data_IF_378915458282
#
_entry.id   IF_378915458282
#
_cell.length_a   1.000
_cell.length_b   1.000
_cell.length_c   1.000
_cell.angle_alpha   90.00
_cell.angle_beta   90.00
_cell.angle_gamma   90.00
#
_symmetry.space_group_name_H-M   'P 1'
#
loop_
_entity.id
_entity.type
_entity.pdbx_description
1 polymer ?
#
# COMPACT_ATOMS: atom_id res chain seq x y z
N UNK A 1 13.97 31.79 20.30
CA UNK A 1 12.77 32.12 19.21
C UNK A 1 13.33 30.93 17.78
N UNK A 2 12.39 30.07 17.71
CA UNK A 2 12.93 29.14 16.90
C UNK A 2 12.10 29.88 15.42
N UNK A 3 13.15 30.27 14.82
CA UNK A 3 12.89 31.00 13.26
C UNK A 3 12.15 29.39 11.97
N UNK A 4 10.94 29.82 12.07
CA UNK A 4 10.07 29.10 11.06
C UNK A 4 10.92 29.52 9.68
N UNK A 5 10.90 28.63 8.83
CA UNK A 5 11.66 28.21 8.12
C UNK A 5 10.75 28.71 6.90
N UNK A 6 11.25 29.42 5.73
CA UNK A 6 10.16 30.03 5.28
C UNK A 6 9.39 29.18 3.99
N UNK A 7 8.19 29.05 3.87
CA UNK A 7 7.13 28.08 2.98
C UNK A 7 8.18 27.76 1.82
N UNK A 8 7.97 26.57 0.81
CA UNK A 8 8.39 26.41 0.03
C UNK A 8 7.60 27.38 -1.43
N UNK A 9 8.33 27.80 -2.10
CA UNK A 9 7.34 28.21 -3.09
C UNK A 9 6.61 27.52 -4.46
N UNK A 10 5.79 27.12 -4.78
CA UNK A 10 4.72 26.77 -5.39
C UNK A 10 4.89 27.26 -6.93
N UNK A 11 5.29 26.23 -7.79
CA UNK A 11 5.24 26.73 -10.00
C UNK A 11 4.00 27.29 -9.47
N UNK A 12 3.97 28.55 -11.19
CA UNK A 12 2.76 29.66 -10.67
C UNK A 12 1.66 28.35 -10.79
N UNK A 13 0.77 27.44 -11.97
CA UNK A 13 -0.05 26.80 -11.76
C UNK A 13 -0.63 26.10 -10.86
N UNK A 14 0.30 25.64 -9.80
CA UNK A 14 0.09 25.19 -8.80
C UNK A 14 -0.81 26.16 -7.63
N UNK A 15 -0.09 27.61 -7.77
CA UNK A 15 -0.62 28.59 -7.21
C UNK A 15 -2.35 28.75 -7.15
N UNK A 16 -2.61 28.58 -8.20
CA UNK A 16 -3.80 28.74 -8.88
C UNK A 16 -4.78 27.91 -8.09
N UNK A 17 -4.53 26.21 -8.53
CA UNK A 17 -5.25 25.21 -8.14
C UNK A 17 -5.43 25.27 -6.36
N UNK A 18 -4.19 25.76 -5.59
CA UNK A 18 -4.12 25.32 -4.40
C UNK A 18 -4.79 26.72 -3.63
N UNK A 19 -5.14 27.84 -4.17
CA UNK A 19 -5.33 29.02 -3.08
C UNK A 19 -6.91 29.40 -3.65
N UNK A 20 -7.29 28.94 -4.64
CA UNK A 20 -8.54 29.62 -5.34
C UNK A 20 -9.75 28.48 -4.76
N UNK A 21 -11.09 29.26 -4.15
CA UNK A 21 -11.94 28.05 -3.11
C UNK A 21 -12.76 27.64 -4.27
N UNK A 22 -13.31 26.10 -3.95
CA UNK A 22 -13.65 25.23 -4.88
C UNK A 22 -14.87 26.45 -5.50
N UNK A 23 -15.80 27.14 -5.03
CA UNK A 23 -16.91 27.75 -5.02
C UNK A 23 -16.48 29.07 -5.86
N UNK A 24 -15.05 29.24 -6.11
CA UNK A 24 -14.92 30.44 -7.62
C UNK A 24 -14.81 30.00 -8.80
N UNK A 25 -14.45 28.20 -8.47
CA UNK A 25 -14.42 27.81 -9.75
C UNK A 25 -15.28 27.09 -10.53
N UNK A 26 -15.49 27.54 -12.04
CA UNK A 26 -17.17 26.67 -12.57
C UNK A 26 -17.45 25.20 -11.87
N UNK A 27 -18.64 24.63 -12.34
CA UNK A 27 -18.86 23.75 -11.55
C UNK A 27 -18.84 22.44 -12.51
N UNK A 28 -18.70 23.25 -13.93
CA UNK A 28 -18.19 22.05 -15.16
C UNK A 28 -16.93 21.96 -15.71
N UNK A 29 -16.42 22.83 -15.02
CA UNK A 29 -14.43 23.21 -15.74
C UNK A 29 -14.28 22.34 -15.77
N UNK A 30 -13.96 21.70 -17.36
CA UNK A 30 -13.21 20.12 -17.70
C UNK A 30 -11.69 20.04 -16.26
N UNK A 31 -11.49 18.83 -16.64
CA UNK A 31 -9.89 18.71 -15.94
C UNK A 31 -9.02 18.72 -17.41
N UNK A 32 -8.04 19.46 -17.04
CA UNK A 32 -6.85 20.42 -17.90
C UNK A 32 -5.80 18.74 -18.05
N UNK A 33 -6.48 18.04 -19.73
CA UNK A 33 -5.39 16.61 -19.16
C UNK A 33 -3.94 17.05 -19.03
N UNK A 34 -3.18 17.73 -18.86
CA UNK A 34 -2.11 18.19 -19.22
C UNK A 34 -1.72 18.66 -17.59
N UNK A 35 -2.49 18.97 -16.88
CA UNK A 35 -2.28 19.80 -15.98
C UNK A 35 -2.72 18.78 -14.68
N UNK A 36 -1.43 18.52 -14.29
CA UNK A 36 -1.50 16.95 -13.08
C UNK A 36 -1.56 17.91 -11.62
N UNK A 37 -2.39 18.79 -11.37
CA UNK A 37 -3.00 19.63 -10.30
C UNK A 37 -3.96 20.30 -10.57
N UNK A 38 -4.66 20.49 -11.64
CA UNK A 38 -6.27 20.39 -11.95
C UNK A 38 -7.66 19.83 -10.96
N UNK A 39 -7.07 18.88 -10.28
CA UNK A 39 -7.80 18.20 -9.84
C UNK A 39 -7.68 18.66 -7.89
N UNK A 40 -8.59 19.71 -7.39
CA UNK A 40 -8.52 19.98 -6.71
C UNK A 40 -8.69 19.02 -4.79
N UNK A 41 -9.32 17.91 -5.71
CA UNK A 41 -9.83 17.18 -4.25
C UNK A 41 -8.63 16.20 -4.17
N UNK A 42 -8.04 16.17 -5.33
CA UNK A 42 -6.95 14.65 -5.85
C UNK A 42 -5.41 15.52 -4.80
N UNK A 43 -5.62 16.99 -4.60
CA UNK A 43 -4.80 17.39 -4.51
C UNK A 43 -4.77 17.68 -2.38
N UNK A 44 -6.29 18.02 -2.04
CA UNK A 44 -6.30 18.13 -0.82
C UNK A 44 -6.28 16.75 -0.24
N UNK A 45 -6.90 15.78 -1.22
CA UNK A 45 -6.24 14.48 -0.33
C UNK A 45 -4.80 13.70 -0.12
N UNK A 46 -4.04 14.78 -1.51
CA UNK A 46 -2.51 14.07 -1.02
C UNK A 46 -2.29 15.06 0.22
N UNK A 47 -2.66 16.31 0.46
CA UNK A 47 -2.35 17.05 1.49
C UNK A 47 -2.86 16.42 2.26
N UNK A 48 -3.48 15.75 2.60
CA UNK A 48 -4.20 15.56 3.52
C UNK A 48 -2.94 13.81 4.43
N UNK A 49 -3.20 12.81 2.92
CA UNK A 49 -2.12 12.17 3.50
C UNK A 49 -1.05 12.45 3.96
N UNK A 50 0.07 13.35 3.25
CA UNK A 50 1.04 13.81 3.47
C UNK A 50 1.18 14.34 5.21
N UNK A 51 -0.01 15.10 5.13
CA UNK A 51 -0.31 15.90 6.95
C UNK A 51 -0.69 14.86 7.70
N UNK A 52 -1.42 13.61 7.66
CA UNK A 52 -0.95 12.45 8.35
C UNK A 52 0.51 12.14 8.35
N UNK A 53 1.36 11.70 7.50
CA UNK A 53 2.40 11.05 7.75
C UNK A 53 3.25 12.17 8.23
N UNK A 54 3.40 13.19 7.74
CA UNK A 54 4.01 14.86 8.39
C UNK A 54 3.78 14.49 10.46
N UNK A 55 2.34 14.07 10.46
CA UNK A 55 1.89 14.12 11.72
C UNK A 55 2.02 13.13 12.22
N UNK A 56 2.36 11.64 12.02
CA UNK A 56 2.80 10.68 12.60
C UNK A 56 3.91 10.50 12.92
N UNK A 57 4.95 11.23 12.58
CA UNK A 57 6.21 11.59 12.28
C UNK A 57 6.70 12.53 13.58
N UNK A 58 5.76 13.19 13.47
CA UNK A 58 5.64 14.62 14.36
C UNK A 58 5.32 13.64 15.88
N UNK A 59 4.60 12.90 15.92
CA UNK A 59 4.20 12.01 17.03
C UNK A 59 5.12 11.12 17.43
N UNK A 60 5.93 10.36 16.41
CA UNK A 60 6.77 9.69 16.83
C UNK A 60 8.03 10.18 17.65
N UNK A 61 8.43 11.43 17.19
CA UNK A 61 9.53 12.21 18.12
C UNK A 61 9.12 12.36 18.96
N UNK A 62 7.68 13.20 19.12
CA UNK A 62 7.76 13.56 20.55
C UNK A 62 6.77 12.26 21.86
N UNK A 63 6.88 10.96 21.53
CA UNK A 63 6.55 9.97 21.85
C UNK A 63 7.10 8.67 21.52
N UNK A 64 8.70 8.70 21.59
CA UNK A 64 9.70 8.06 21.30
C UNK A 64 9.36 5.71 21.43
N UNK A 65 8.67 6.23 22.86
CA UNK A 65 8.30 4.58 23.38
C UNK A 65 6.98 4.10 23.22
N UNK A 66 6.27 5.19 22.38
CA UNK A 66 4.55 4.99 22.31
C UNK A 66 4.50 3.42 21.46
N UNK A 67 3.65 2.70 21.55
CA UNK A 67 3.62 1.81 19.99
C UNK A 67 3.21 2.28 19.18
N UNK A 68 2.87 1.82 17.67
CA UNK A 68 2.22 1.95 16.23
C UNK A 68 0.78 2.17 16.86
N UNK A 69 -0.03 1.20 17.64
CA UNK A 69 -1.49 1.12 18.15
C UNK A 69 -1.78 2.13 18.99
N UNK A 70 -1.16 2.54 20.25
CA UNK A 70 -1.41 3.69 21.06
C UNK A 70 -1.36 5.07 19.93
N UNK A 71 -0.50 5.28 18.97
CA UNK A 71 -0.42 6.42 18.01
C UNK A 71 -1.95 6.61 17.13
N UNK A 72 -1.84 5.09 16.58
CA UNK A 72 -2.98 4.93 16.06
C UNK A 72 -4.30 5.42 16.56
N UNK A 73 -4.42 5.42 18.14
CA UNK A 73 -5.83 5.76 18.81
C UNK A 73 -5.78 6.91 19.33
N UNK A 74 -4.72 7.93 19.42
CA UNK A 74 -4.63 9.32 19.65
C UNK A 74 -4.90 9.97 18.52
N UNK A 75 -4.45 9.48 16.72
CA UNK A 75 -5.09 9.40 15.90
C UNK A 75 -6.88 9.88 15.75
N UNK A 76 -6.90 8.80 16.13
CA UNK A 76 -8.33 8.69 16.01
C UNK A 76 -9.72 9.02 16.65
N UNK A 77 -9.34 9.43 17.84
CA UNK A 77 -9.77 10.18 18.75
C UNK A 77 -9.88 11.95 18.76
N UNK A 78 -9.70 12.22 17.27
CA UNK A 78 -8.63 13.47 16.92
C UNK A 78 -9.95 14.22 15.27
N UNK A 79 -10.47 12.69 14.76
CA UNK A 79 -10.98 12.65 13.54
C UNK A 79 -12.86 12.77 13.50
N UNK A 80 -12.86 13.52 12.93
CA UNK A 80 -14.87 13.79 12.98
C UNK A 80 -15.42 13.46 11.44
N UNK A 81 -16.61 12.19 11.85
CA UNK A 81 -17.22 12.40 10.73
C UNK A 81 -17.35 10.62 10.33
N UNK A 82 -17.97 9.91 10.37
CA UNK A 82 -18.31 8.64 9.29
C UNK A 82 -19.45 8.23 8.91
N UNK A 83 -20.00 8.41 7.14
CA UNK A 83 -21.12 8.02 7.01
C UNK A 83 -21.28 6.61 5.74
N UNK A 84 -22.64 5.77 5.78
CA UNK A 84 -22.11 4.41 4.86
C UNK A 84 -23.19 4.31 3.58
N UNK A 85 -21.91 3.23 3.41
CA UNK A 85 -21.40 2.94 1.91
C UNK A 85 -22.44 1.74 1.26
N UNK A 86 -22.80 1.77 0.00
CA UNK A 86 -23.39 0.79 -0.55
C UNK A 86 -22.64 -0.23 -1.23
N UNK A 87 -23.14 -1.53 -1.14
CA UNK A 87 -21.72 -2.66 -2.60
C UNK A 87 -22.34 -2.39 -3.69
N UNK A 88 -21.76 -2.76 -4.83
CA UNK A 88 -21.79 -2.81 -5.91
C UNK A 88 -20.90 -4.39 -5.78
N UNK A 89 -21.95 -5.28 -6.97
CA UNK A 89 -21.39 -6.55 -7.15
C UNK A 89 -21.23 -6.59 -8.68
N UNK A 90 -19.49 -6.94 -9.50
CA UNK A 90 -19.24 -7.01 -10.81
C UNK A 90 -19.37 -8.34 -10.78
N UNK A 91 -19.66 -8.97 -11.72
CA UNK A 91 -19.88 -10.48 -12.45
C UNK A 91 -18.83 -10.53 -13.89
N UNK A 92 -18.15 -11.40 -13.81
CA UNK A 92 -17.15 -11.41 -14.89
C UNK A 92 -17.40 -13.02 -15.39
N UNK A 93 -16.85 -13.15 -16.94
CA UNK A 93 -16.88 -14.01 -17.22
C UNK A 93 -15.34 -14.57 -17.62
N UNK A 94 -15.07 -15.89 -17.57
CA UNK A 94 -13.94 -16.83 -17.19
C UNK A 94 -13.23 -16.88 -18.72
N UNK A 95 -12.26 -16.24 -18.88
CA UNK A 95 -10.74 -16.90 -20.33
C UNK A 95 -10.37 -17.19 -19.14
N UNK A 96 -9.26 -18.13 -19.69
CA UNK A 96 -8.17 -19.51 -19.10
C UNK A 96 -7.23 -18.61 -19.29
N UNK A 97 -6.83 -17.91 -17.99
CA UNK A 97 -5.79 -16.06 -17.73
C UNK A 97 -4.65 -17.43 -16.97
N UNK A 98 -3.32 -17.50 -18.13
CA UNK A 98 -2.37 -17.97 -17.48
C UNK A 98 -1.86 -16.87 -16.55
N UNK A 99 -1.70 -17.57 -15.22
CA UNK A 99 -0.80 -16.55 -14.06
C UNK A 99 0.08 -16.19 -14.41
N UNK A 100 -0.05 -14.74 -14.49
CA UNK A 100 1.76 -13.93 -15.09
C UNK A 100 3.10 -14.52 -14.25
N UNK A 101 4.15 -14.60 -14.96
CA UNK A 101 4.97 -14.89 -14.16
C UNK A 101 5.92 -14.08 -12.94
N UNK A 102 5.79 -14.63 -11.84
CA UNK A 102 6.24 -14.03 -10.60
C UNK A 102 7.74 -13.20 -10.88
N UNK A 103 8.10 -11.87 -10.56
CA UNK A 103 9.14 -11.11 -10.73
C UNK A 103 9.99 -12.40 -10.32
N UNK A 104 11.13 -12.56 -10.83
CA UNK A 104 12.12 -13.19 -10.05
C UNK A 104 13.39 -12.72 -8.84
N UNK A 105 13.30 -13.37 -8.36
CA UNK A 105 14.03 -13.21 -6.88
C UNK A 105 15.62 -13.93 -6.59
N UNK A 106 16.38 -13.19 -6.06
CA UNK A 106 18.11 -13.89 -5.53
C UNK A 106 17.29 -14.77 -4.98
N UNK A 107 18.31 -16.12 -4.60
CA UNK A 107 18.05 -17.04 -3.34
C UNK A 107 17.97 -16.72 -2.25
N UNK A 108 18.86 -15.70 -1.66
CA UNK A 108 18.79 -14.60 -0.51
C UNK A 108 17.65 -14.76 -0.02
N UNK A 109 16.92 -13.91 -0.77
CA UNK A 109 15.74 -13.41 -0.62
C UNK A 109 14.47 -14.15 -0.86
N UNK A 110 14.43 -15.04 -1.13
CA UNK A 110 13.96 -16.77 -1.44
C UNK A 110 13.83 -17.23 -0.13
N UNK A 111 15.30 -17.77 0.37
CA UNK A 111 15.43 -18.27 1.88
C UNK A 111 14.49 -16.91 2.98
N UNK A 112 14.23 -16.26 2.99
CA UNK A 112 14.29 -14.58 3.76
C UNK A 112 12.75 -14.85 3.75
N UNK A 113 11.52 -15.12 2.67
CA UNK A 113 10.43 -15.06 2.16
C UNK A 113 10.09 -16.52 2.99
N UNK A 114 10.12 -17.43 2.43
CA UNK A 114 9.83 -18.80 2.63
C UNK A 114 10.08 -19.36 4.09
N UNK A 115 11.19 -18.63 4.44
CA UNK A 115 11.21 -19.37 5.94
C UNK A 115 9.83 -18.27 6.71
N UNK A 116 9.00 -19.46 7.90
CA UNK A 116 7.95 -18.82 8.50
C UNK A 116 8.43 -17.91 10.36
N UNK A 117 8.13 -16.64 10.06
CA UNK A 117 8.52 -16.31 11.26
C UNK A 117 8.67 -16.85 12.55
N UNK A 118 7.75 -17.60 13.04
CA UNK A 118 7.95 -18.21 14.27
C UNK A 118 8.99 -19.31 14.39
N UNK A 119 9.63 -19.92 13.10
CA UNK A 119 10.80 -20.48 13.20
C UNK A 119 12.06 -20.07 13.16
N UNK A 120 12.36 -18.17 13.05
CA UNK A 120 13.42 -17.43 13.62
C UNK A 120 13.58 -17.19 14.60
N UNK A 121 15.22 -17.52 15.57
CA UNK A 121 15.07 -17.09 16.61
C UNK A 121 14.78 -15.83 17.00
N UNK A 122 14.25 -15.64 18.23
CA UNK A 122 14.03 -13.89 18.33
C UNK A 122 15.45 -12.99 18.49
N UNK A 123 16.56 -13.36 18.49
CA UNK A 123 17.89 -12.62 18.77
C UNK A 123 18.73 -13.01 17.44
N UNK A 124 18.24 -13.40 16.10
CA UNK A 124 18.90 -13.49 14.95
C UNK A 124 19.32 -11.99 14.66
N UNK A 125 20.49 -12.17 14.43
CA UNK A 125 21.20 -10.92 14.14
C UNK A 125 21.00 -10.91 12.44
N UNK A 126 20.54 -9.47 12.09
CA UNK A 126 20.31 -9.22 10.81
C UNK A 126 21.96 -9.02 9.98
N UNK A 127 22.32 -9.49 8.92
CA UNK A 127 23.20 -9.61 8.12
C UNK A 127 22.83 -8.46 7.47
N UNK A 128 24.53 -7.37 7.87
CA UNK A 128 24.25 -6.11 6.97
C UNK A 128 24.19 -6.14 5.61
N UNK A 129 25.00 -7.05 5.44
CA UNK A 129 25.29 -7.22 3.49
C UNK A 129 24.05 -7.62 2.69
N UNK A 130 23.31 -8.29 3.45
CA UNK A 130 22.01 -9.13 2.88
C UNK A 130 21.06 -7.82 2.88
N UNK A 131 20.25 -7.08 1.92
CA UNK A 131 19.15 -6.26 1.92
C UNK A 131 17.96 -6.67 2.26
N UNK A 132 18.38 -8.01 2.26
CA UNK A 132 16.58 -9.21 2.01
C UNK A 132 17.06 -9.61 4.08
N UNK A 133 17.81 -9.68 4.59
CA UNK A 133 17.94 -10.63 5.83
C UNK A 133 17.17 -10.34 7.18
N UNK A 134 16.29 -9.66 7.12
CA UNK A 134 14.91 -9.03 7.71
C UNK A 134 13.30 -9.13 7.03
N UNK A 135 12.54 -10.68 7.22
CA UNK A 135 11.69 -11.30 6.36
C UNK A 135 10.60 -10.68 7.28
N UNK A 136 10.94 -9.85 8.59
CA UNK A 136 9.35 -9.20 8.94
C UNK A 136 9.53 -7.60 8.47
N UNK A 137 10.67 -7.04 8.70
CA UNK A 137 10.64 -5.89 7.38
C UNK A 137 10.41 -5.99 6.29
N UNK A 138 10.40 -7.03 5.43
CA UNK A 138 10.08 -7.24 4.14
C UNK A 138 8.59 -6.97 4.28
N UNK A 139 8.33 -7.79 5.01
CA UNK A 139 6.59 -8.31 5.26
C UNK A 139 5.93 -6.64 5.70
N UNK A 140 6.53 -5.81 6.61
CA UNK A 140 5.47 -4.41 6.65
C UNK A 140 6.10 -3.49 5.58
N UNK A 141 6.79 -3.78 5.11
CA UNK A 141 7.50 -2.99 3.86
C UNK A 141 6.15 -3.21 2.47
N UNK A 142 6.12 -4.50 2.39
CA UNK A 142 5.32 -5.03 1.32
C UNK A 142 4.09 -4.72 1.79
N UNK A 143 3.59 -4.36 3.12
CA UNK A 143 2.27 -4.51 3.15
C UNK A 143 1.51 -3.48 2.30
N UNK A 144 2.35 -2.09 2.92
CA UNK A 144 2.32 -0.74 2.60
C UNK A 144 2.38 -0.70 1.31
N UNK A 145 3.38 -0.96 0.45
CA UNK A 145 3.28 -1.27 -1.09
C UNK A 145 2.58 -1.81 -1.72
N UNK A 146 2.04 -3.16 -1.37
CA UNK A 146 1.16 -3.74 -2.14
C UNK A 146 -0.54 -3.05 -1.84
N UNK A 147 -0.66 -1.90 -0.92
CA UNK A 147 -1.63 -1.13 -0.70
C UNK A 147 -1.66 -0.31 -1.84
N UNK A 148 -0.53 0.69 -2.06
CA UNK A 148 -0.35 1.79 -2.86
C UNK A 148 -0.67 1.11 -3.95
N UNK A 149 0.06 0.36 -4.07
CA UNK A 149 -0.16 -0.15 -5.92
C UNK A 149 -1.08 -0.73 -6.27
N UNK A 150 -1.79 -1.02 -5.19
CA UNK A 150 -3.34 -2.20 -6.15
C UNK A 150 -3.96 -0.84 -6.19
N UNK A 151 -3.56 0.30 -5.06
CA UNK A 151 -5.01 1.18 -4.95
C UNK A 151 -4.65 1.96 -6.50
N UNK A 152 -3.43 2.38 -6.97
CA UNK A 152 -2.80 2.95 -8.29
C UNK A 152 -2.93 2.14 -9.34
N UNK A 153 -3.29 0.45 -9.30
CA UNK A 153 -3.91 -0.30 -10.32
C UNK A 153 -5.08 -0.15 -10.41
N UNK A 154 -6.22 0.13 -9.01
CA UNK A 154 -7.57 0.14 -9.26
C UNK A 154 -7.81 1.59 -9.92
N UNK A 155 -7.31 2.81 -9.67
CA UNK A 155 -7.49 3.94 -9.77
C UNK A 155 -7.45 4.48 -11.01
N UNK A 156 -6.28 3.32 -12.06
CA UNK A 156 -6.00 3.68 -13.56
C UNK A 156 -7.24 2.81 -14.46
N UNK A 157 -7.87 1.63 -13.56
CA UNK A 157 -8.86 1.13 -14.32
C UNK A 157 -10.35 2.03 -13.95
N UNK A 158 -10.46 2.38 -13.20
CA UNK A 158 -11.87 2.99 -12.61
C UNK A 158 -11.45 4.64 -12.38
N UNK A 159 -10.73 5.34 -13.80
CA UNK A 159 -10.90 6.75 -13.53
C UNK A 159 -11.53 7.57 -13.05
N UNK A 160 -13.23 7.05 -13.31
CA UNK A 160 -14.47 8.27 -12.86
C UNK A 160 -14.60 7.72 -11.44
N UNK A 161 -14.18 7.02 -10.57
CA UNK A 161 -14.51 6.84 -9.15
C UNK A 161 -13.80 7.81 -8.07
N UNK A 162 -14.44 7.68 -7.31
CA UNK A 162 -13.91 8.82 -6.28
C UNK A 162 -13.03 8.45 -5.49
N UNK A 163 -12.30 8.92 -4.57
CA UNK A 163 -11.45 8.21 -4.11
C UNK A 163 -11.93 7.39 -2.79
N UNK A 164 -12.72 7.91 -2.11
CA UNK A 164 -13.90 6.47 -1.36
C UNK A 164 -14.05 5.72 -2.10
N UNK A 165 -14.65 5.72 -2.49
CA UNK A 165 -14.71 4.54 -3.52
C UNK A 165 -14.06 3.59 -3.99
N UNK A 166 -12.92 4.35 -4.41
CA UNK A 166 -11.57 3.39 -4.36
C UNK A 166 -10.83 2.99 -3.83
N UNK A 167 -11.24 3.47 -2.10
CA UNK A 167 -10.68 3.08 -0.76
C UNK A 167 -11.53 1.92 -0.29
N UNK A 168 -12.60 2.15 -0.55
CA UNK A 168 -13.82 0.89 -0.43
C UNK A 168 -13.60 -0.57 -1.28
N UNK A 169 -13.17 -0.04 -2.35
CA UNK A 169 -12.79 -0.74 -3.25
C UNK A 169 -11.62 -1.68 -2.92
N UNK A 170 -11.19 -1.16 -2.38
CA UNK A 170 -9.47 -1.98 -2.00
C UNK A 170 -8.86 -2.66 -0.87
N UNK A 171 -10.00 -1.95 0.15
CA UNK A 171 -10.23 -2.21 1.29
C UNK A 171 -10.89 -3.64 1.87
N UNK A 172 -12.38 -3.73 0.74
CA UNK A 172 -13.00 -4.64 0.56
C UNK A 172 -12.12 -5.84 -0.25
N UNK A 173 -11.33 -6.05 -1.68
CA UNK A 173 -10.74 -6.77 -2.10
C UNK A 173 -9.39 -7.50 -2.17
N UNK A 174 -8.70 -6.38 -1.38
CA UNK A 174 -7.22 -6.44 -1.33
C UNK A 174 -6.95 -7.78 -0.99
N UNK A 175 -7.38 -8.56 0.29
CA UNK A 175 -7.18 -9.48 0.80
C UNK A 175 -7.24 -10.86 0.27
N UNK A 176 -8.64 -10.70 -0.81
CA UNK A 176 -8.93 -11.87 -1.39
C UNK A 176 -8.22 -11.83 -2.92
N UNK A 177 -7.32 -10.69 -3.22
CA UNK A 177 -6.32 -10.80 -4.37
C UNK A 177 -5.32 -11.30 -4.04
N UNK A 178 -4.87 -11.40 -2.75
CA UNK A 178 -3.36 -11.18 -2.17
C UNK A 178 -3.43 -13.12 -1.90
N UNK A 179 -4.51 -13.74 -1.66
CA UNK A 179 -4.84 -15.03 -1.53
C UNK A 179 -5.38 -15.39 -2.43
N UNK A 180 -5.57 -15.16 -3.87
CA UNK A 180 -5.66 -15.70 -5.24
C UNK A 180 -4.48 -16.08 -5.19
N UNK A 181 -3.47 -15.11 -5.49
CA UNK A 181 -2.11 -14.91 -6.06
C UNK A 181 -1.51 -16.05 -5.35
N UNK A 182 -1.19 -16.10 -4.14
CA UNK A 182 -0.44 -17.13 -3.52
C UNK A 182 -1.04 -18.34 -3.74
N UNK A 183 -2.11 -18.78 -3.86
CA UNK A 183 -2.76 -19.91 -4.13
C UNK A 183 -2.15 -19.86 -5.42
N UNK A 184 -2.15 -19.14 -6.99
CA UNK A 184 -2.00 -19.52 -7.80
C UNK A 184 -0.38 -19.48 -8.12
N UNK A 185 0.24 -19.09 -7.36
CA UNK A 185 1.96 -19.91 -7.14
C UNK A 185 2.17 -20.64 -6.72
N UNK A 186 1.27 -21.45 -5.67
CA UNK A 186 1.40 -23.05 -4.89
C UNK A 186 2.38 -22.05 -4.27
N UNK A 187 2.76 -20.80 -3.27
CA UNK A 187 4.22 -20.58 -2.11
C UNK A 187 3.26 -21.19 -1.34
N UNK A 188 2.25 -21.01 -0.60
CA UNK A 188 1.82 -22.03 0.61
C UNK A 188 2.27 -22.96 0.84
N UNK A 189 3.34 -23.94 -0.26
CA UNK A 189 3.79 -25.60 0.00
C UNK A 189 5.54 -25.15 -0.10
N UNK A 190 5.78 -23.55 -0.73
CA UNK A 190 7.31 -23.38 -0.82
C UNK A 190 7.61 -23.04 0.65
N UNK A 191 6.52 -22.63 2.00
CA UNK A 191 6.86 -22.48 3.39
C UNK A 191 7.54 -23.56 4.32
N UNK A 192 9.05 -23.21 4.70
CA UNK A 192 9.45 -23.81 5.74
C UNK A 192 9.23 -23.26 7.11
N UNK A 193 9.83 -24.50 7.83
CA UNK A 193 9.59 -23.70 9.60
C UNK A 193 8.34 -23.58 10.07
N UNK A 194 7.02 -23.77 9.07
CA UNK A 194 5.88 -23.69 9.77
C UNK A 194 5.58 -24.56 11.36
N UNK A 195 4.58 -23.25 12.10
CA UNK A 195 4.29 -24.32 13.23
C UNK A 195 3.17 -25.31 13.14
N UNK A 196 3.47 -26.34 13.81
CA UNK A 196 2.28 -27.66 13.47
C UNK A 196 0.76 -26.68 13.77
N UNK A 197 0.61 -26.18 14.62
CA UNK A 197 -1.17 -25.71 14.93
C UNK A 197 -1.40 -24.58 14.04
N UNK A 198 -0.60 -23.87 13.14
CA UNK A 198 -0.78 -23.02 12.05
C UNK A 198 -1.70 -23.02 11.10
N UNK A 199 -2.54 -23.14 10.79
CA UNK A 199 -3.47 -22.94 9.76
C UNK A 199 -2.68 -22.81 8.25
N UNK A 200 -2.11 -23.52 7.65
CA UNK A 200 -1.65 -22.86 6.27
C UNK A 200 -2.19 -22.49 5.58
N UNK A 201 -3.42 -22.80 5.24
CA UNK A 201 -4.80 -21.86 4.70
C UNK A 201 -5.15 -20.71 4.80
N UNK A 202 -5.44 -20.24 5.97
CA UNK A 202 -5.41 -19.11 6.40
C UNK A 202 -4.82 -17.48 5.62
N UNK A 203 -6.10 -16.98 5.49
CA UNK A 203 -5.69 -15.81 4.55
C UNK A 203 -4.46 -15.02 5.47
N UNK A 204 -4.31 -14.92 6.66
CA UNK A 204 -3.69 -13.98 6.64
C UNK A 204 -2.12 -14.63 6.68
N UNK A 205 -1.71 -16.08 6.53
CA UNK A 205 -0.81 -16.20 6.06
C UNK A 205 -0.38 -16.28 4.61
N UNK A 206 -1.60 -16.17 3.90
CA UNK A 206 -1.57 -15.88 2.64
C UNK A 206 -1.24 -14.35 2.57
N UNK A 207 -1.35 -13.37 2.79
CA UNK A 207 -1.14 -11.97 2.78
C UNK A 207 0.05 -11.60 3.70
N UNK A 208 0.82 -12.72 4.59
CA UNK A 208 2.03 -12.39 5.00
C UNK A 208 2.99 -12.69 3.58
N UNK A 209 2.92 -14.08 3.33
CA UNK A 209 3.35 -14.69 2.39
C UNK A 209 3.68 -13.60 0.92
N UNK A 210 2.50 -13.35 0.50
CA UNK A 210 2.47 -12.15 -0.58
C UNK A 210 3.40 -10.97 -0.17
N UNK A 211 2.99 -10.25 0.90
CA UNK A 211 3.66 -9.24 1.54
C UNK A 211 5.01 -9.03 1.47
N UNK A 212 5.65 -10.43 2.46
CA UNK A 212 6.88 -10.54 2.40
C UNK A 212 7.82 -10.50 1.07
N UNK A 213 6.81 -11.21 0.25
CA UNK A 213 7.35 -11.03 -1.44
C UNK A 213 7.49 -10.08 -2.28
N UNK A 214 6.15 -9.04 -2.32
CA UNK A 214 6.26 -8.39 -2.57
C UNK A 214 7.38 -7.07 -2.10
N UNK A 215 7.98 -7.03 -0.57
CA UNK A 215 8.57 -6.01 -0.29
C UNK A 215 9.75 -6.68 -0.77
N UNK A 216 10.00 -7.73 -0.91
CA UNK A 216 11.70 -8.49 -1.52
C UNK A 216 11.74 -7.50 -3.06
N UNK A 217 10.65 -7.67 -3.79
CA UNK A 217 10.17 -7.14 -5.41
C UNK A 217 10.80 -6.12 -5.41
N UNK A 218 9.98 -4.95 -4.10
CA UNK A 218 11.00 -3.55 -4.17
C UNK A 218 11.94 -3.72 -3.68
N UNK A 219 12.62 -4.34 -2.64
CA UNK A 219 14.10 -4.09 -2.85
C UNK A 219 15.02 -4.41 -3.69
N UNK A 220 14.25 -5.41 -5.00
CA UNK A 220 15.27 -5.98 -5.92
C UNK A 220 15.01 -4.35 -7.02
N UNK A 221 13.90 -4.66 -7.16
CA UNK A 221 13.40 -3.64 -8.42
C UNK A 221 12.70 -2.23 -8.18
N UNK A 222 12.39 -1.99 -7.32
CA UNK A 222 11.99 -0.62 -7.31
C UNK A 222 9.94 -1.00 -7.56
N UNK A 223 9.52 0.67 -7.25
CA UNK A 223 8.25 0.55 -7.50
C UNK A 223 7.20 -0.06 -8.49
N UNK A 224 8.21 0.99 -9.77
CA UNK A 224 7.23 0.58 -10.67
C UNK A 224 7.33 -0.70 -11.08
N UNK A 225 8.67 -1.89 -10.84
CA UNK A 225 8.19 -3.41 -10.97
C UNK A 225 6.71 -3.98 -10.46
N UNK A 226 7.24 -3.36 -9.24
CA UNK A 226 5.93 -3.99 -7.76
C UNK A 226 4.66 -3.69 -8.74
N UNK A 227 4.21 -2.54 -9.07
CA UNK A 227 2.59 -1.93 -9.72
C UNK A 227 2.48 -2.44 -10.72
N UNK A 228 3.85 -2.73 -11.85
CA UNK A 228 3.41 -3.36 -13.21
C UNK A 228 2.82 -4.91 -12.80
N UNK A 229 3.76 -5.57 -11.93
CA UNK A 229 3.38 -6.97 -11.45
C UNK A 229 1.83 -7.12 -10.77
N UNK A 230 1.71 -6.24 -10.36
CA UNK A 230 0.28 -6.33 -9.60
C UNK A 230 -1.00 -6.02 -10.59
N UNK A 231 -0.89 -4.98 -11.47
CA UNK A 231 -1.63 -5.16 -12.78
C UNK A 231 -1.77 -5.93 -13.33
N UNK A 232 -0.24 -7.29 -13.56
CA UNK A 232 -1.06 -8.00 -14.55
C UNK A 232 -1.68 -8.63 -13.65
N UNK A 233 -1.62 -8.94 -12.61
CA UNK A 233 -2.00 -10.19 -11.31
C UNK A 233 -3.61 -9.57 -11.29
N UNK A 234 -3.97 -8.59 -10.96
CA UNK A 234 -5.37 -8.15 -10.95
C UNK A 234 -6.17 -8.23 -12.57
N UNK A 235 -5.20 -8.90 -13.31
CA UNK A 235 -5.24 -9.95 -14.43
C UNK A 235 -6.70 -11.48 -14.06
N UNK A 236 -6.60 -11.74 -13.55
CA UNK A 236 -6.61 -13.32 -13.50
C UNK A 236 -7.80 -13.61 -12.06
#
# INVERSE_FOLDING_TARGET
>A
MATIPPAPVLPGDARLEVFVHPAGLPPNRPLEEDNKFSDARRLEYLGMQMTELAYMDALKTRWPQATTQQLTVIAQTHSPNHLPVKSIVLTFAAVPMAVPPAPPLPGDALLEIFIHPASVPPNRVCDPTNKFSDGRRLEALGKSLVELAYRDVMQTKWPRSSATEISALVNSTISGFMERAVHAYQWKDAVRGRPPSLDADSREEAGRIFCTYAGAVHVEYGYERLRGWIDALTTI
#
